data_IF_932469690953
#
_entry.id   IF_932469690953
#
_cell.length_a   1.000
_cell.length_b   1.000
_cell.length_c   1.000
_cell.angle_alpha   90.00
_cell.angle_beta   90.00
_cell.angle_gamma   90.00
#
_symmetry.space_group_name_H-M   'P 1'
#
loop_
_entity.id
_entity.type
_entity.pdbx_description
1 polymer ?
#
# COMPACT_ATOMS: atom_id res chain seq x y z
N UNK A 1 -13.33 0.14 25.76
CA UNK A 1 -12.02 0.76 25.75
C UNK A 1 -11.80 1.86 25.04
N UNK A 2 -10.69 2.20 25.85
CA UNK A 2 -9.90 3.44 25.00
C UNK A 2 -9.57 3.21 23.34
N UNK A 3 -10.16 3.31 22.23
CA UNK A 3 -10.12 2.83 21.23
C UNK A 3 -8.93 4.13 20.80
N UNK A 4 -8.29 5.32 21.40
CA UNK A 4 -7.16 5.50 21.08
C UNK A 4 -5.82 5.07 21.34
N UNK A 5 -5.80 4.04 22.07
CA UNK A 5 -4.68 2.83 22.39
C UNK A 5 -4.41 2.21 21.21
N UNK A 6 -5.22 1.87 20.20
CA UNK A 6 -5.11 0.77 18.58
C UNK A 6 -5.00 1.47 17.75
N UNK A 7 -4.99 2.92 17.91
CA UNK A 7 -4.28 3.66 16.60
C UNK A 7 -2.73 3.42 16.34
N UNK A 8 -1.81 3.81 17.59
CA UNK A 8 -0.23 3.39 16.53
C UNK A 8 -0.28 2.20 16.56
N UNK A 9 -0.85 1.18 17.31
CA UNK A 9 -0.56 -0.39 16.12
C UNK A 9 -1.13 -0.01 14.40
N UNK A 10 -2.21 0.38 14.92
CA UNK A 10 -2.44 0.24 13.33
C UNK A 10 -2.02 0.71 12.47
N UNK A 11 -1.49 2.60 12.50
CA UNK A 11 -0.33 3.12 12.24
C UNK A 11 0.63 2.40 11.53
N UNK A 12 1.27 2.24 12.57
CA UNK A 12 2.28 1.33 12.79
C UNK A 12 2.26 -0.10 12.09
N UNK A 13 1.32 -0.98 11.79
CA UNK A 13 0.94 -2.04 11.02
C UNK A 13 1.02 -1.58 9.01
N UNK A 14 0.23 -0.46 9.06
CA UNK A 14 0.48 0.07 7.50
C UNK A 14 1.70 0.34 7.35
N UNK A 15 2.44 1.54 8.16
CA UNK A 15 3.54 1.79 7.86
C UNK A 15 4.85 0.57 7.77
N UNK A 16 4.55 -0.75 8.01
CA UNK A 16 5.26 -1.91 8.26
C UNK A 16 5.20 -2.23 7.09
N UNK A 17 3.99 -2.56 6.59
CA UNK A 17 3.60 -3.02 5.48
C UNK A 17 3.83 -2.42 4.23
N UNK A 18 4.49 -0.76 4.12
CA UNK A 18 5.06 -0.16 3.33
C UNK A 18 6.54 -0.21 3.11
N UNK A 19 6.94 -0.61 4.51
CA UNK A 19 8.54 -1.30 4.23
C UNK A 19 8.99 -2.56 3.47
N UNK A 20 7.53 -3.68 3.56
CA UNK A 20 8.01 -4.40 2.96
C UNK A 20 7.53 -4.39 1.62
N UNK A 21 6.50 -3.68 1.06
CA UNK A 21 5.34 -3.73 -0.34
C UNK A 21 7.02 -3.05 -1.87
N UNK A 22 8.13 -2.11 -0.60
CA UNK A 22 9.03 -1.55 -2.02
C UNK A 22 10.16 -2.85 -1.89
N UNK A 23 10.22 -3.03 -0.95
CA UNK A 23 11.53 -3.81 -0.75
C UNK A 23 11.78 -5.51 -1.90
N UNK A 24 10.10 -6.31 -1.78
CA UNK A 24 10.31 -7.21 -2.79
C UNK A 24 10.53 -6.94 -3.95
N UNK A 25 10.52 -5.70 -4.78
CA UNK A 25 10.52 -5.54 -6.35
C UNK A 25 11.93 -4.68 -6.48
N UNK A 26 13.19 -4.43 -5.74
CA UNK A 26 14.14 -4.34 -5.51
C UNK A 26 14.91 -5.44 -5.29
N UNK A 27 14.64 -5.99 -4.52
CA UNK A 27 15.36 -7.57 -4.65
C UNK A 27 15.06 -8.54 -5.55
N UNK A 28 14.37 -8.04 -7.09
CA UNK A 28 14.02 -8.39 -8.16
C UNK A 28 14.75 -7.71 -9.31
N UNK A 29 15.19 -6.83 -8.68
CA UNK A 29 16.54 -5.78 -9.78
C UNK A 29 15.27 -4.69 -10.39
N UNK A 30 13.65 -4.40 -10.35
CA UNK A 30 13.12 -3.95 -10.84
C UNK A 30 12.81 -2.31 -9.75
N UNK A 31 13.82 -1.29 -9.96
CA UNK A 31 14.14 -0.23 -9.40
C UNK A 31 12.67 0.87 -9.99
N UNK A 32 12.45 0.56 -10.83
CA UNK A 32 11.68 2.00 -10.96
C UNK A 32 10.29 1.20 -10.80
N UNK A 33 9.95 0.26 -10.97
CA UNK A 33 8.49 -0.24 -10.17
C UNK A 33 8.69 0.11 -9.23
N UNK A 34 9.38 -0.35 -8.64
CA UNK A 34 9.35 0.02 -6.69
C UNK A 34 9.61 1.16 -6.42
N UNK A 35 10.06 2.25 -7.40
CA UNK A 35 9.69 3.74 -6.93
C UNK A 35 8.41 4.15 -7.37
N UNK A 36 8.08 3.67 -7.92
CA UNK A 36 6.39 4.04 -8.39
C UNK A 36 5.61 3.59 -7.68
N UNK A 37 5.78 2.67 -7.21
CA UNK A 37 5.06 1.79 -5.75
C UNK A 37 5.20 2.27 -4.50
N UNK A 38 6.55 2.91 -3.92
CA UNK A 38 6.84 3.33 -3.26
C UNK A 38 6.62 4.96 -3.26
N UNK A 39 6.08 5.99 -4.26
CA UNK A 39 5.73 6.79 -4.77
C UNK A 39 3.96 7.19 -4.39
N UNK A 40 3.70 6.48 -5.30
CA UNK A 40 2.22 5.68 -4.86
C UNK A 40 1.54 5.67 -3.94
N UNK A 41 2.31 4.29 -2.67
CA UNK A 41 1.25 4.38 -1.45
C UNK A 41 2.13 5.71 -0.60
N UNK A 42 3.14 6.02 -1.00
CA UNK A 42 3.58 7.17 0.13
C UNK A 42 2.51 8.23 -0.51
N UNK A 43 1.53 8.88 -1.38
CA UNK A 43 0.55 9.81 -1.61
C UNK A 43 -0.22 8.88 -0.76
N UNK A 44 -1.23 7.80 -0.70
CA UNK A 44 -2.24 7.00 -0.35
C UNK A 44 -2.04 7.51 0.97
N UNK A 45 -0.72 7.25 1.34
CA UNK A 45 -0.21 6.74 3.09
C UNK A 45 -0.91 8.25 3.85
N UNK A 46 -0.25 9.26 3.01
CA UNK A 46 0.03 11.06 3.53
C UNK A 46 -1.87 11.22 3.40
N UNK A 47 -2.53 10.69 2.13
CA UNK A 47 -3.97 11.00 2.28
C UNK A 47 -4.54 10.12 3.65
N UNK A 48 -4.63 9.31 3.72
CA UNK A 48 -5.21 8.17 5.43
C UNK A 48 -4.63 9.00 6.12
N UNK A 49 -3.36 9.26 6.48
CA UNK A 49 -2.98 9.88 7.33
C UNK A 49 -3.65 11.68 8.40
N UNK A 50 -3.41 12.56 6.73
CA UNK A 50 -4.32 13.55 6.63
C UNK A 50 -5.80 13.56 7.11
N UNK A 51 -6.88 12.47 6.66
CA UNK A 51 -7.79 12.73 6.71
C UNK A 51 -8.03 12.03 8.47
N UNK A 52 -7.07 10.82 9.07
CA UNK A 52 -7.47 10.34 10.49
C UNK A 52 -7.16 11.21 11.46
N UNK A 53 -6.07 12.48 10.92
CA UNK A 53 -5.53 13.50 11.70
C UNK A 53 -6.74 14.51 12.02
N UNK A 54 -7.47 14.67 11.29
CA UNK A 54 -8.12 16.19 10.77
C UNK A 54 -9.70 15.29 11.05
N UNK A 55 -10.01 13.99 11.83
CA UNK A 55 -10.95 13.52 11.76
C UNK A 55 -11.32 12.42 13.00
N UNK A 56 -9.66 12.74 13.97
CA UNK A 56 -8.95 12.43 15.26
C UNK A 56 -10.76 12.06 16.51
N UNK A 57 -11.33 12.59 16.16
CA UNK A 57 -12.81 12.04 16.90
C UNK A 57 -13.94 11.28 17.06
N UNK A 58 -13.86 10.88 15.36
CA UNK A 58 -15.16 10.31 14.64
C UNK A 58 -15.53 9.02 15.54
N UNK A 59 -16.70 8.38 15.97
CA UNK A 59 -16.86 7.09 16.24
C UNK A 59 -17.16 6.25 15.22
N UNK A 60 -16.59 5.21 15.45
CA UNK A 60 -16.91 3.62 14.50
C UNK A 60 -18.06 4.14 14.01
N UNK A 61 -19.21 4.55 14.07
CA UNK A 61 -20.37 4.45 13.65
C UNK A 61 -20.59 5.22 11.97
N UNK A 62 -19.71 6.51 11.75
CA UNK A 62 -19.29 7.19 11.35
C UNK A 62 -18.03 6.87 10.18
N UNK A 63 -17.43 6.17 11.39
CA UNK A 63 -16.12 5.72 10.26
C UNK A 63 -16.42 5.13 9.00
N UNK A 64 -17.36 4.17 8.59
CA UNK A 64 -17.92 3.17 7.63
C UNK A 64 -18.67 3.99 6.65
N UNK A 65 -18.79 4.96 6.98
CA UNK A 65 -19.82 6.03 5.75
C UNK A 65 -19.10 7.50 5.51
N UNK A 66 -17.76 7.20 5.94
CA UNK A 66 -17.06 9.25 5.67
C UNK A 66 -16.15 8.11 4.25
N UNK A 67 -15.65 9.46 3.47
CA UNK A 67 -14.36 9.02 2.71
C UNK A 67 -13.36 8.88 3.05
N UNK A 68 -12.52 8.90 4.88
CA UNK A 68 -11.80 8.03 5.05
C UNK A 68 -11.77 6.51 5.22
N UNK A 69 -13.29 6.19 5.53
CA UNK A 69 -13.47 4.20 4.74
C UNK A 69 -12.81 4.21 3.30
N UNK A 70 -13.56 4.90 3.11
CA UNK A 70 -12.98 4.72 1.20
C UNK A 70 -11.69 5.08 0.83
N UNK A 71 -11.21 5.78 1.44
CA UNK A 71 -9.62 5.96 1.60
C UNK A 71 -8.85 5.03 1.92
N UNK A 72 -9.02 4.29 3.18
CA UNK A 72 -8.85 3.23 4.21
C UNK A 72 -9.39 1.48 2.82
N UNK A 73 -9.99 1.87 2.15
CA UNK A 73 -10.28 0.52 1.15
C UNK A 73 -9.44 0.98 0.07
N UNK A 74 -9.19 1.90 -0.54
CA UNK A 74 -8.30 2.15 -1.71
C UNK A 74 -7.43 1.71 -1.27
N UNK A 75 -6.47 2.35 -0.09
CA UNK A 75 -4.95 1.57 0.49
C UNK A 75 -4.83 0.47 0.78
N UNK A 76 -6.15 -0.32 1.31
CA UNK A 76 -5.71 -1.87 1.46
C UNK A 76 -6.00 -2.35 -0.37
N UNK A 77 -6.80 -2.05 -0.97
CA UNK A 77 -6.87 -2.48 -2.51
C UNK A 77 -5.22 -2.58 -3.39
N UNK A 78 -4.92 -1.70 -2.97
CA UNK A 78 -3.49 -0.81 -3.77
C UNK A 78 -2.28 -1.77 -2.75
N UNK A 79 -2.34 -2.18 -1.38
CA UNK A 79 -1.63 -2.98 -0.64
C UNK A 79 -1.36 -4.08 -1.17
N UNK A 80 -3.20 -5.04 -1.64
CA UNK A 80 -3.29 -6.45 -2.28
C UNK A 80 -2.52 -6.51 -3.62
N UNK A 81 -2.28 -5.57 -3.99
CA UNK A 81 -2.46 -5.08 -5.80
C UNK A 81 -0.65 -5.40 -5.58
N UNK A 82 0.01 -4.64 -4.67
CA UNK A 82 1.54 -4.73 -5.26
C UNK A 82 2.23 -6.23 -4.51
N UNK A 83 1.37 -6.60 -3.38
CA UNK A 83 1.93 -8.03 -2.98
C UNK A 83 1.44 -8.87 -4.03
N UNK A 84 0.35 -8.96 -5.07
CA UNK A 84 0.11 -9.80 -5.81
C UNK A 84 1.47 -9.14 -7.49
N UNK A 85 1.44 -7.98 -7.54
CA UNK A 85 1.91 -8.09 -8.48
C UNK A 85 3.78 -7.72 -8.39
N UNK A 86 4.58 -8.10 -6.87
CA UNK A 86 5.69 -8.62 -6.30
C UNK A 86 6.45 -9.83 -6.63
N UNK A 87 4.64 -10.55 -6.27
CA UNK A 87 4.95 -12.09 -6.42
C UNK A 87 4.80 -12.68 -8.08
N UNK A 88 3.71 -12.23 -8.86
CA UNK A 88 4.21 -12.37 -9.80
C UNK A 88 5.26 -12.04 -10.95
N UNK A 89 6.12 -10.88 -10.42
CA UNK A 89 7.40 -10.76 -10.87
C UNK A 89 8.48 -11.78 -10.46
N UNK A 90 8.26 -11.80 -8.90
CA UNK A 90 8.97 -12.69 -8.42
C UNK A 90 9.48 -14.38 -9.60
N UNK A 91 7.54 -14.75 -9.58
CA UNK A 91 7.79 -15.94 -9.92
C UNK A 91 8.19 -15.82 -11.85
N UNK A 92 7.96 -14.22 -12.31
CA UNK A 92 8.79 -14.35 -13.94
C UNK A 92 10.36 -14.67 -14.00
N UNK A 93 10.64 -14.10 -13.40
CA UNK A 93 11.97 -13.74 -13.13
C UNK A 93 12.76 -15.36 -12.51
N UNK A 94 11.98 -16.15 -11.74
CA UNK A 94 12.29 -17.94 -11.52
C UNK A 94 12.33 -18.83 -12.81
N UNK A 95 10.94 -17.84 -13.72
CA UNK A 95 10.55 -18.94 -14.72
C UNK A 95 11.55 -18.66 -16.24
N UNK A 96 12.20 -17.25 -15.90
CA UNK A 96 12.54 -16.92 -17.10
C UNK A 96 11.74 -15.99 -17.91
N UNK A 97 10.70 -15.69 -17.47
CA UNK A 97 9.23 -15.09 -18.69
C UNK A 97 9.21 -13.60 -18.61
N UNK A 98 8.89 -13.40 -19.25
CA UNK A 98 8.53 -11.55 -19.64
C UNK A 98 8.11 -11.16 -17.68
N UNK A 99 8.14 -10.27 -17.47
CA UNK A 99 8.08 -9.46 -16.20
C UNK A 99 6.55 -8.83 -16.90
N UNK A 100 5.33 -9.49 -15.71
CA UNK A 100 3.58 -8.60 -15.83
C UNK A 100 3.90 -7.23 -16.18
N UNK A 101 2.94 -6.62 -17.17
CA UNK A 101 2.94 -4.72 -17.12
C UNK A 101 2.23 -4.51 -15.66
N UNK A 102 2.30 -3.51 -14.95
CA UNK A 102 2.01 -2.97 -13.93
C UNK A 102 1.35 -1.66 -14.26
N UNK A 103 0.03 -2.39 -14.05
CA UNK A 103 -1.26 -1.36 -14.19
C UNK A 103 -1.44 -1.03 -15.95
N UNK A 104 -0.83 -1.99 -16.54
CA UNK A 104 -1.07 -1.79 -17.87
C UNK A 104 0.37 -1.59 -18.69
N UNK A 105 0.77 -0.73 -17.89
CA UNK A 105 2.28 0.02 -18.18
C UNK A 105 3.25 -1.24 -18.53
N UNK A 106 4.19 -0.96 -19.47
CA UNK A 106 5.50 -1.93 -19.38
C UNK A 106 6.74 -1.15 -18.63
N UNK A 107 6.87 -1.55 -17.33
CA UNK A 107 7.74 -0.91 -16.42
C UNK A 107 8.80 -2.02 -15.87
N UNK A 108 9.53 -2.24 -17.08
CA UNK A 108 10.81 -2.88 -17.30
C UNK A 108 12.56 -2.25 -16.73
N UNK A 109 12.76 -2.28 -15.95
CA UNK A 109 14.41 -0.93 -15.25
C UNK A 109 14.14 -0.76 -13.91
#
# INVERSE_FOLDING_TARGET
MNYHALIPPIISIFASIFFVVGVGNVINKLYKRALIQFIMGLILDIMHFYLVIGRWNLSMDLYFNTRLWSVSLILLIYMSYVVYDTYQCALAKEYNEPYPKFMGLKIDG
#
